data_IF_967839155947
#
_entry.id   IF_967839155947
#
_cell.length_a   1.000
_cell.length_b   1.000
_cell.length_c   1.000
_cell.angle_alpha   90.00
_cell.angle_beta   90.00
_cell.angle_gamma   90.00
#
_symmetry.space_group_name_H-M   'P 1'
#
loop_
_entity.id
_entity.type
_entity.pdbx_description
1 polymer ?
#
# COMPACT_ATOMS: atom_id res chain seq x y z
N UNK A 1 -15.25 -5.66 9.20
CA UNK A 1 -15.45 -4.08 10.32
C UNK A 1 -15.45 -4.08 11.68
N UNK A 2 -16.06 -5.17 12.67
CA UNK A 2 -15.33 -5.33 13.86
C UNK A 2 -14.00 -5.10 14.68
N UNK A 3 -12.78 -5.59 14.03
CA UNK A 3 -11.86 -5.70 14.04
C UNK A 3 -11.08 -4.50 14.48
N UNK A 4 -11.23 -3.05 13.65
CA UNK A 4 -10.88 -1.94 13.77
C UNK A 4 -11.20 -0.60 14.94
N UNK A 5 -12.90 -1.03 15.22
CA UNK A 5 -13.12 -0.50 16.41
C UNK A 5 -12.61 -0.54 17.96
N UNK A 6 -11.93 -2.43 17.70
CA UNK A 6 -11.24 -2.45 18.99
C UNK A 6 -9.57 -1.40 19.11
N UNK A 7 -9.30 -1.47 18.17
CA UNK A 7 -7.98 -0.76 18.14
C UNK A 7 -7.86 0.49 18.41
N UNK A 8 -8.46 1.32 17.76
CA UNK A 8 -8.94 2.91 18.14
C UNK A 8 -9.12 2.77 19.15
N UNK A 9 -10.27 1.83 19.80
CA UNK A 9 -10.60 2.29 21.69
C UNK A 9 -9.85 2.08 21.87
N UNK A 10 -8.63 0.76 22.14
CA UNK A 10 -7.90 0.22 22.91
C UNK A 10 -6.26 1.82 22.79
N UNK A 11 -6.16 2.13 21.88
CA UNK A 11 -5.50 3.32 21.81
C UNK A 11 -5.74 4.68 22.23
N UNK A 12 -7.26 5.05 22.34
CA UNK A 12 -7.36 5.94 22.79
C UNK A 12 -7.44 5.56 24.80
N UNK A 13 -7.89 4.71 25.12
CA UNK A 13 -7.50 4.33 26.79
C UNK A 13 -5.98 4.72 26.97
N UNK A 14 -5.00 4.37 26.38
CA UNK A 14 -3.59 4.63 26.59
C UNK A 14 -3.26 6.10 26.41
N UNK A 15 -3.93 7.16 25.52
CA UNK A 15 -3.40 8.04 25.41
C UNK A 15 -4.39 8.92 26.84
N UNK A 16 -5.43 8.09 27.26
CA UNK A 16 -5.97 8.55 28.43
C UNK A 16 -5.46 8.25 29.99
N UNK A 17 -3.68 7.66 29.67
CA UNK A 17 -2.62 7.25 30.59
C UNK A 17 -3.51 5.86 31.42
N UNK A 18 -3.96 4.83 30.48
CA UNK A 18 -3.69 3.23 30.80
C UNK A 18 -2.83 2.68 30.56
N UNK A 19 -2.30 1.71 31.69
CA UNK A 19 -1.56 1.07 31.61
C UNK A 19 -1.83 -0.37 30.27
N UNK A 20 -0.37 -0.44 29.44
CA UNK A 20 -0.68 -2.06 28.52
C UNK A 20 -1.03 -3.06 28.72
N UNK A 21 -0.90 -3.14 30.34
CA UNK A 21 -1.41 -4.68 30.73
C UNK A 21 -3.01 -4.47 31.06
N UNK A 22 -3.59 -3.35 31.62
CA UNK A 22 -4.53 -3.31 31.70
C UNK A 22 -5.85 -3.00 30.25
N UNK A 23 -5.25 -2.79 29.41
CA UNK A 23 -5.66 -2.44 28.28
C UNK A 23 -5.72 -3.75 27.69
N UNK A 24 -4.26 -4.71 27.88
CA UNK A 24 -4.18 -5.92 27.57
C UNK A 24 -5.45 -7.21 27.69
N UNK A 25 -5.65 -6.87 29.06
CA UNK A 25 -6.71 -7.69 29.62
C UNK A 25 -7.90 -7.33 29.17
N UNK A 26 -8.69 -6.21 29.04
CA UNK A 26 -9.89 -5.93 28.63
C UNK A 26 -10.27 -6.23 26.66
N UNK A 27 -9.23 -5.86 26.53
CA UNK A 27 -9.21 -6.38 24.73
C UNK A 27 -8.89 -7.72 24.42
N UNK A 28 -8.00 -8.76 25.44
CA UNK A 28 -7.70 -9.74 25.09
C UNK A 28 -6.53 -9.86 24.29
N UNK A 29 -5.91 -9.55 24.35
CA UNK A 29 -4.73 -8.75 23.44
C UNK A 29 -3.34 -9.12 23.76
N UNK A 30 -1.99 -9.76 23.74
CA UNK A 30 -1.14 -8.80 24.01
C UNK A 30 -0.02 -7.85 23.65
N UNK A 31 0.30 -7.52 24.81
CA UNK A 31 1.14 -6.04 25.29
C UNK A 31 1.51 -5.81 23.63
N UNK A 32 2.68 -6.71 23.21
CA UNK A 32 3.47 -6.95 21.79
C UNK A 32 2.00 -6.56 20.34
N UNK A 33 0.97 -6.73 20.79
CA UNK A 33 0.17 -6.75 19.52
C UNK A 33 -0.41 -5.25 19.64
N UNK A 34 -0.41 -4.91 20.89
CA UNK A 34 -0.49 -3.13 21.25
C UNK A 34 0.33 -1.74 21.02
N UNK A 35 1.08 -2.03 21.31
CA UNK A 35 2.91 -2.14 20.78
C UNK A 35 3.02 -1.92 18.99
N UNK A 36 2.44 -2.86 18.32
CA UNK A 36 2.70 -2.70 16.98
C UNK A 36 1.09 -2.06 16.38
N UNK A 37 0.36 -1.61 17.41
CA UNK A 37 -0.71 -0.99 16.66
C UNK A 37 -0.28 0.60 16.69
N UNK A 38 0.37 1.00 17.76
CA UNK A 38 0.89 2.16 18.11
C UNK A 38 1.76 2.33 16.74
N UNK A 39 2.94 1.82 16.77
CA UNK A 39 3.89 1.58 15.39
C UNK A 39 3.42 2.11 14.32
N UNK A 40 2.09 1.22 14.25
CA UNK A 40 1.58 0.99 12.69
C UNK A 40 0.94 2.66 12.32
N UNK A 41 0.17 2.89 13.54
CA UNK A 41 -0.42 4.40 13.58
C UNK A 41 0.23 5.64 12.71
N UNK A 42 1.67 5.39 13.96
CA UNK A 42 3.23 6.60 13.49
C UNK A 42 2.76 6.45 12.55
N UNK A 43 3.72 4.97 11.79
CA UNK A 43 3.96 5.02 10.31
C UNK A 43 2.89 4.98 9.44
N UNK A 44 1.79 5.46 9.44
CA UNK A 44 0.80 5.59 8.87
C UNK A 44 0.48 7.20 8.03
N UNK A 45 0.61 7.91 9.80
CA UNK A 45 1.07 9.08 9.72
C UNK A 45 2.09 10.16 8.94
N UNK A 46 3.45 9.25 8.87
CA UNK A 46 4.33 9.61 7.77
C UNK A 46 3.96 8.76 6.45
N UNK A 47 3.79 7.58 5.98
CA UNK A 47 3.20 7.31 4.80
C UNK A 47 2.41 8.33 3.82
N UNK A 48 2.48 9.60 3.62
CA UNK A 48 1.71 9.95 2.64
C UNK A 48 1.47 8.84 1.24
N UNK A 49 0.54 8.78 1.15
CA UNK A 49 -0.05 7.78 0.39
C UNK A 49 0.59 6.90 -0.94
N UNK A 50 1.19 5.80 -0.57
CA UNK A 50 1.60 4.86 -2.06
C UNK A 50 0.67 5.45 -2.76
N UNK A 51 1.27 6.06 -4.32
CA UNK A 51 1.12 5.94 -4.91
C UNK A 51 -0.07 5.16 -5.95
N UNK A 52 -1.31 5.04 -6.02
CA UNK A 52 -2.16 3.89 -6.42
C UNK A 52 -1.83 3.60 -7.64
N UNK A 53 -0.41 4.61 -8.47
CA UNK A 53 -0.09 4.35 -9.65
C UNK A 53 1.24 3.44 -9.72
N UNK A 54 1.75 2.88 -8.94
CA UNK A 54 3.24 1.96 -8.64
C UNK A 54 2.98 0.75 -8.24
N UNK A 55 1.76 -0.18 -9.21
CA UNK A 55 2.28 -1.33 -9.47
C UNK A 55 3.70 -1.65 -9.91
N UNK A 56 4.17 -2.92 -8.45
CA UNK A 56 5.79 -3.13 -9.22
C UNK A 56 5.54 -3.44 -10.73
N UNK A 57 5.96 -2.99 -11.52
CA UNK A 57 6.27 -2.97 -13.13
C UNK A 57 7.59 -4.50 -13.02
N UNK A 58 7.14 -5.56 -13.10
CA UNK A 58 7.65 -6.56 -12.89
C UNK A 58 7.75 -7.57 -14.62
N UNK A 59 7.14 -6.86 -15.43
CA UNK A 59 7.29 -6.89 -16.73
C UNK A 59 7.37 -6.29 -18.12
N UNK A 60 8.14 -5.41 -17.93
CA UNK A 60 8.43 -4.66 -19.10
C UNK A 60 9.77 -4.51 -19.17
N UNK A 61 10.76 -5.72 -19.82
CA UNK A 61 11.64 -5.39 -20.34
C UNK A 61 12.12 -4.15 -21.02
N UNK A 62 13.01 -3.38 -20.58
CA UNK A 62 13.42 -1.98 -21.24
C UNK A 62 13.61 -2.47 -22.99
N UNK A 63 13.98 -3.47 -23.15
CA UNK A 63 14.04 -3.72 -24.70
C UNK A 63 12.72 -3.47 -25.61
N UNK A 64 11.34 -4.13 -24.70
CA UNK A 64 10.19 -4.06 -25.35
C UNK A 64 9.86 -2.53 -25.16
N UNK A 65 9.74 -2.19 -24.07
CA UNK A 65 9.99 -0.57 -24.20
C UNK A 65 10.10 0.19 -25.23
N UNK A 66 11.44 -0.26 -25.23
CA UNK A 66 12.14 0.61 -26.63
C UNK A 66 11.46 -0.10 -27.92
N UNK A 67 10.93 -0.93 -28.09
CA UNK A 67 10.35 -1.49 -29.34
C UNK A 67 8.79 -0.88 -29.35
N UNK A 68 8.26 -0.70 -28.09
CA UNK A 68 6.97 -0.13 -28.13
C UNK A 68 7.18 1.12 -28.98
N UNK A 69 8.10 2.04 -28.17
CA UNK A 69 8.56 3.86 -28.47
C UNK A 69 8.77 3.82 -29.70
N UNK A 70 9.55 2.65 -30.37
CA UNK A 70 10.02 3.09 -32.03
C UNK A 70 8.38 2.68 -32.85
N UNK A 71 7.68 2.22 -32.33
CA UNK A 71 6.13 1.21 -33.23
C UNK A 71 5.61 2.62 -32.73
N UNK A 72 5.17 3.48 -31.76
CA UNK A 72 4.06 4.49 -31.69
C UNK A 72 4.73 6.03 -32.62
N UNK A 73 5.72 5.75 -32.44
CA UNK A 73 6.80 7.14 -33.36
C UNK A 73 6.26 7.05 -34.99
N UNK A 74 5.85 5.73 -35.76
CA UNK A 74 5.70 5.64 -37.04
C UNK A 74 4.35 5.23 -37.73
N UNK A 75 3.41 6.14 -37.45
CA UNK A 75 1.85 5.80 -38.37
C UNK A 75 1.97 5.20 -39.49
N UNK A 76 2.75 4.96 -40.12
CA UNK A 76 3.01 4.45 -41.33
C UNK A 76 3.55 3.27 -41.81
N UNK A 77 3.85 2.26 -40.90
CA UNK A 77 3.76 1.27 -41.57
C UNK A 77 2.96 -0.07 -41.60
N UNK A 78 1.31 0.26 -41.30
CA UNK A 78 0.33 -0.25 -41.86
C UNK A 78 -0.19 -0.15 -43.32
N UNK A 79 0.99 0.19 -44.63
CA UNK A 79 0.12 -0.14 -45.42
C UNK A 79 1.40 -0.63 -46.55
N UNK A 80 1.62 -1.83 -46.14
CA UNK A 80 2.68 -2.69 -47.23
C UNK A 80 2.24 -4.39 -47.63
N UNK A 81 0.93 -4.17 -47.30
CA UNK A 81 0.44 -5.97 -47.57
C UNK A 81 -1.11 -5.17 -48.33
N UNK A 82 -1.21 -4.93 -49.68
CA UNK A 82 -2.62 -5.36 -50.66
C UNK A 82 -2.40 -4.65 -52.10
N UNK A 83 -1.57 -5.31 -52.88
CA UNK A 83 -1.58 -5.57 -54.19
C UNK A 83 -0.79 -4.26 -55.15
N UNK A 84 0.04 -4.70 -55.72
CA UNK A 84 -0.10 -5.10 -57.11
C UNK A 84 0.77 -6.16 -57.60
#
# INVERSE_FOLDING_TARGET
RSADISRSQALELLDTGWTLEEVGEIFNVSEKSIWRWEDKLTQQIEVSPMSVLRGCPRLLNMAIMAELQASSRNPHRCSLMMGF
#
